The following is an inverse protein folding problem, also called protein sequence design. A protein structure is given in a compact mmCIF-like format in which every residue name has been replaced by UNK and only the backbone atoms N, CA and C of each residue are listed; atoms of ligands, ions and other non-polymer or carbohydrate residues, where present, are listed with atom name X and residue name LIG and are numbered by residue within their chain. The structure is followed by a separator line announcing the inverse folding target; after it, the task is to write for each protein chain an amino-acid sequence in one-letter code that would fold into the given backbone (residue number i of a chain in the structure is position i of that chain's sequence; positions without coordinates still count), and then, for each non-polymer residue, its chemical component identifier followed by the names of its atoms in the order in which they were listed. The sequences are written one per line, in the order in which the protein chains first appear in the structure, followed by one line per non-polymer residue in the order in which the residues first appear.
data_IF_110960596667
#
_entry.id   IF_110960596667
#
_cell.length_a   1.000
_cell.length_b   1.000
_cell.length_c   1.000
_cell.angle_alpha   90.00
_cell.angle_beta   90.00
_cell.angle_gamma   90.00
#
_symmetry.space_group_name_H-M   'P 1'
#
loop_
_entity.id
_entity.type
_entity.pdbx_description
1 polymer ?
#
# COMPACT_ATOMS: atom_id res chain seq x y z
N UNK A 1 15.79 9.08 -12.96
CA UNK A 1 14.90 8.48 -11.97
C UNK A 1 14.04 8.95 -11.91
N UNK A 2 12.95 8.34 -11.94
CA UNK A 2 11.48 8.71 -11.48
C UNK A 2 11.18 8.99 -10.34
N UNK A 3 10.66 10.32 -9.89
CA UNK A 3 9.77 10.21 -9.02
C UNK A 3 8.54 9.62 -8.77
N UNK A 4 8.09 8.70 -8.02
CA UNK A 4 6.62 7.78 -7.49
C UNK A 4 6.09 9.24 -6.99
N UNK A 5 5.12 9.43 -7.82
CA UNK A 5 3.98 10.61 -7.03
C UNK A 5 3.10 9.85 -6.66
N UNK A 6 2.82 9.80 -5.95
CA UNK A 6 1.57 9.09 -4.83
C UNK A 6 0.55 9.91 -3.99
N UNK A 7 -1.02 9.34 -4.50
CA UNK A 7 -1.98 10.78 -3.88
C UNK A 7 -2.83 9.43 -2.91
N UNK A 8 -3.36 10.23 -1.87
CA UNK A 8 -3.76 9.06 -0.62
C UNK A 8 -5.05 9.64 -0.57
N UNK A 9 -6.22 9.14 -0.88
CA UNK A 9 -7.78 9.12 0.11
C UNK A 9 -8.21 8.45 0.99
N UNK A 10 -8.86 9.39 1.88
CA UNK A 10 -10.02 8.54 2.26
C UNK A 10 -11.27 7.71 1.35
N UNK A 11 -12.11 7.04 2.04
CA UNK A 11 -12.92 6.29 0.90
C UNK A 11 -14.32 6.82 1.61
N UNK A 12 -15.61 7.28 0.95
CA UNK A 12 -16.70 7.50 1.13
C UNK A 12 -17.91 6.54 1.66
N UNK A 13 -17.92 5.99 0.50
CA UNK A 13 -18.78 4.68 0.36
C UNK A 13 -17.69 3.28 -0.22
N UNK A 14 -18.77 2.28 -0.78
CA UNK A 14 -18.29 0.48 -0.68
C UNK A 14 -18.96 1.05 -2.69
N UNK A 15 -18.85 1.99 -2.97
CA UNK A 15 -19.44 1.85 -4.95
C UNK A 15 -18.44 1.62 -5.58
N UNK A 16 -16.85 1.57 -4.97
CA UNK A 16 -15.80 1.37 -5.37
C UNK A 16 -15.39 -0.17 -5.71
N UNK A 17 -16.23 -0.91 -5.07
CA UNK A 17 -16.64 -2.53 -5.30
C UNK A 17 -17.29 -2.54 -6.73
N UNK A 18 -18.14 -2.38 -6.86
CA UNK A 18 -18.61 -2.42 -8.45
C UNK A 18 -17.69 -2.00 -9.40
N UNK A 19 -17.53 -1.17 -8.95
CA UNK A 19 -16.19 -0.43 -10.40
C UNK A 19 -14.82 -1.31 -10.55
N UNK A 20 -14.37 -1.91 -9.30
CA UNK A 20 -13.09 -2.60 -8.91
C UNK A 20 -13.07 -3.64 -10.07
N UNK A 21 -12.10 -3.94 -11.34
CA UNK A 21 -11.88 -4.90 -11.88
C UNK A 21 -11.01 -6.39 -11.47
N UNK A 22 -10.51 -6.14 -10.39
CA UNK A 22 -9.50 -6.75 -9.50
C UNK A 22 -9.50 -6.84 -8.35
N UNK A 23 -9.48 -7.85 -7.36
CA UNK A 23 -9.11 -7.87 -5.90
C UNK A 23 -7.83 -8.46 -5.66
N UNK A 24 -7.13 -8.67 -4.71
CA UNK A 24 -6.38 -8.95 -4.14
C UNK A 24 -6.12 -9.25 -2.50
N UNK A 25 -6.02 -10.39 -2.06
CA UNK A 25 -5.47 -10.24 -0.38
C UNK A 25 -4.42 -10.59 -0.08
N UNK A 26 -4.05 -8.89 0.71
CA UNK A 26 -2.75 -8.94 1.20
C UNK A 26 -2.55 -8.99 2.47
N UNK A 27 -1.74 -10.26 3.30
CA UNK A 27 -1.38 -10.30 4.30
C UNK A 27 0.69 -9.55 4.24
N UNK A 28 0.70 -9.20 5.24
CA UNK A 28 2.08 -7.78 4.94
C UNK A 28 2.66 -7.96 6.78
N UNK A 29 3.87 -8.07 7.02
CA UNK A 29 4.56 -8.01 7.99
C UNK A 29 5.37 -7.28 7.66
N UNK A 30 6.27 -6.92 9.18
CA UNK A 30 7.77 -6.25 9.08
C UNK A 30 8.39 -7.02 10.04
N UNK A 31 9.59 -7.57 8.82
CA UNK A 31 10.91 -8.24 9.93
C UNK A 31 11.88 -6.72 10.89
N UNK A 32 11.52 -5.57 10.08
CA UNK A 32 12.29 -4.52 10.62
C UNK A 32 11.47 -3.48 10.25
N UNK A 33 11.15 -2.37 11.39
CA UNK A 33 10.46 -0.42 11.00
C UNK A 33 11.44 -0.01 11.73
N UNK A 34 12.65 -0.24 11.45
CA UNK A 34 13.82 0.67 11.69
C UNK A 34 13.78 1.94 10.56
N UNK A 35 13.97 2.90 10.50
CA UNK A 35 14.04 4.45 9.62
C UNK A 35 15.10 3.75 8.52
N UNK A 36 16.54 3.03 8.98
CA UNK A 36 17.38 3.05 8.27
C UNK A 36 17.41 1.58 7.30
N UNK A 37 16.81 0.58 7.92
CA UNK A 37 16.76 -0.44 7.69
C UNK A 37 15.06 -1.34 7.41
N UNK A 38 14.34 -0.88 6.62
CA UNK A 38 12.56 -1.29 6.69
C UNK A 38 12.82 -2.84 6.02
N UNK A 39 12.09 -3.82 6.86
CA UNK A 39 12.56 -5.25 6.06
C UNK A 39 10.59 -5.35 6.39
N UNK A 40 9.98 -5.85 4.92
CA UNK A 40 8.62 -6.00 4.60
C UNK A 40 8.38 -7.38 4.54
N UNK A 41 7.71 -8.26 4.11
CA UNK A 41 7.36 -9.57 4.09
C UNK A 41 6.09 -9.07 3.41
N UNK A 42 5.60 -9.49 2.13
CA UNK A 42 4.27 -9.17 1.67
C UNK A 42 3.83 -10.69 0.86
N UNK A 43 2.40 -11.01 1.61
CA UNK A 43 1.85 -12.64 0.13
C UNK A 43 0.83 -11.43 -0.06
N UNK A 44 0.72 -11.65 -1.32
CA UNK A 44 -0.67 -11.13 -2.49
C UNK A 44 -1.19 -12.24 -3.13
N UNK A 45 -2.33 -12.83 -2.56
CA UNK A 45 -2.89 -14.10 -2.77
C UNK A 45 -2.26 -15.19 -2.84
N UNK A 46 -1.36 -15.66 -3.97
CA UNK A 46 -0.66 -17.06 -4.13
C UNK A 46 0.80 -16.63 -4.47
N UNK A 47 1.40 -15.00 -4.65
CA UNK A 47 2.58 -14.05 -4.69
C UNK A 47 3.23 -13.88 -3.28
N UNK A 48 4.35 -14.02 -3.35
CA UNK A 48 4.92 -13.18 -1.88
C UNK A 48 6.27 -12.65 -2.49
N UNK A 49 6.71 -11.58 -1.91
CA UNK A 49 7.48 -10.40 -1.98
C UNK A 49 8.55 -10.26 -0.55
N UNK A 50 9.87 -10.23 -0.71
CA UNK A 50 10.78 -9.65 0.84
C UNK A 50 10.85 -7.93 -0.01
N UNK A 51 10.71 -7.25 0.73
CA UNK A 51 10.90 -5.56 0.43
C UNK A 51 11.98 -5.52 1.39
N UNK A 52 13.10 -5.05 1.24
CA UNK A 52 14.17 -4.33 2.06
C UNK A 52 14.38 -2.63 1.59
N UNK A 53 14.18 -1.77 2.47
CA UNK A 53 14.33 -0.41 2.02
C UNK A 53 14.98 0.33 3.11
N UNK A 54 15.81 0.90 2.53
CA UNK A 54 17.00 1.81 3.07
C UNK A 54 16.77 3.14 4.20
N UNK A 55 17.58 3.65 4.67
CA UNK A 55 17.29 5.22 4.74
C UNK A 55 16.68 6.40 3.60
N UNK A 56 15.62 6.88 3.64
CA UNK A 56 15.38 8.16 2.87
C UNK A 56 15.98 9.29 2.73
N UNK A 57 16.33 9.86 2.06
CA UNK A 57 17.19 11.02 1.50
C UNK A 57 16.57 12.11 1.98
N UNK A 58 17.60 13.09 2.55
CA UNK A 58 17.25 14.13 3.33
C UNK A 58 16.08 15.23 2.95
N UNK A 59 16.07 15.23 1.36
CA UNK A 59 14.71 15.75 1.39
C UNK A 59 13.56 15.03 1.41
N UNK A 60 13.48 13.26 1.71
CA UNK A 60 12.50 12.53 1.91
C UNK A 60 11.60 11.82 0.83
N UNK A 61 12.58 12.64 -0.73
CA UNK A 61 11.63 12.12 -1.83
C UNK A 61 12.27 11.09 -2.45
N UNK A 62 13.08 10.39 -2.34
CA UNK A 62 14.24 8.96 -2.57
C UNK A 62 14.46 8.13 -1.61
N UNK A 63 14.28 6.76 -1.73
CA UNK A 63 14.92 6.02 -0.94
C UNK A 63 15.52 4.20 -1.35
N UNK A 64 16.71 3.83 -0.82
CA UNK A 64 16.74 2.54 -1.39
C UNK A 64 15.70 1.68 -1.57
N UNK A 65 15.07 0.79 -2.45
CA UNK A 65 14.42 -0.16 -2.39
C UNK A 65 14.78 -1.35 -2.94
N UNK A 66 14.69 -2.49 -3.34
CA UNK A 66 15.16 -3.79 -3.34
C UNK A 66 13.87 -4.85 -3.11
N UNK A 67 13.01 -4.82 -4.28
CA UNK A 67 12.02 -5.94 -3.92
C UNK A 67 12.41 -7.72 -4.62
N UNK A 68 11.64 -8.46 -4.09
CA UNK A 68 12.45 -9.79 -4.70
C UNK A 68 11.14 -10.71 -4.25
N UNK A 69 11.26 -11.41 -5.57
CA UNK A 69 9.73 -12.31 -4.99
C UNK A 69 10.45 -13.31 -4.36
N UNK A 70 9.82 -14.40 -3.63
CA UNK A 70 10.03 -15.08 -2.39
C UNK A 70 9.21 -16.23 -2.69
N UNK A 71 9.21 -17.84 -1.91
CA UNK A 71 8.52 -18.52 -2.41
C UNK A 71 7.20 -18.37 -1.18
N UNK A 72 5.84 -18.43 -1.40
CA UNK A 72 5.01 -18.71 -0.72
C UNK A 72 5.12 -19.77 0.09
N UNK A 73 6.02 -20.55 0.44
CA UNK A 73 6.11 -21.60 1.86
C UNK A 73 7.14 -20.33 2.31
N UNK A 74 8.64 -19.68 1.85
CA UNK A 74 9.15 -19.11 2.98
C UNK A 74 8.41 -17.60 3.71
N UNK A 75 7.71 -17.07 2.91
CA UNK A 75 6.92 -15.61 2.98
C UNK A 75 5.85 -16.54 4.41
N UNK A 76 5.16 -17.79 4.45
CA UNK A 76 4.74 -17.69 5.56
C UNK A 76 5.63 -18.25 6.63
N UNK A 77 6.70 -18.86 6.13
CA UNK A 77 7.28 -19.13 7.56
C UNK A 77 7.89 -17.78 7.94
N UNK A 78 8.51 -16.56 7.57
CA UNK A 78 9.04 -15.53 7.92
C UNK A 78 7.58 -14.43 8.46
N UNK A 79 6.36 -14.52 7.98
CA UNK A 79 5.34 -13.86 8.40
C UNK A 79 4.84 -14.30 9.98
N UNK A 80 5.48 -15.25 10.46
CA UNK A 80 5.37 -15.95 11.76
C UNK A 80 6.34 -15.26 13.15
N UNK A 81 7.28 -14.98 12.57
CA UNK A 81 8.56 -14.37 12.55
C UNK A 81 8.52 -12.43 12.73
N UNK A 82 7.48 -12.34 12.17
CA UNK A 82 7.31 -10.51 11.94
C UNK A 82 7.59 -9.52 13.35
N UNK A 83 7.30 -8.94 13.57
CA UNK A 83 7.15 -8.25 14.08
C UNK A 83 4.96 -8.07 14.54
N UNK A 84 5.04 -7.97 15.95
CA UNK A 84 3.22 -7.54 16.28
C UNK A 84 2.57 -6.65 15.29
N UNK A 85 1.58 -6.51 15.35
CA UNK A 85 0.68 -6.09 14.09
C UNK A 85 0.72 -6.33 12.94
N UNK A 86 0.42 -6.90 12.27
CA UNK A 86 0.16 -7.77 10.81
C UNK A 86 -0.30 -7.08 10.02
N UNK A 87 -0.60 -6.42 9.02
CA UNK A 87 -1.27 -5.73 8.13
C UNK A 87 -1.96 -6.82 7.47
N UNK A 88 -3.47 -6.83 7.61
CA UNK A 88 -4.40 -7.99 6.40
C UNK A 88 -5.08 -6.68 5.93
N UNK A 89 -5.40 -6.47 4.76
CA UNK A 89 -5.96 -6.19 3.89
C UNK A 89 -6.77 -6.67 2.35
N UNK A 90 -7.79 -6.12 1.83
CA UNK A 90 -8.14 -6.70 0.58
C UNK A 90 -7.94 -5.59 -0.47
N UNK A 91 -7.39 -5.74 -1.11
CA UNK A 91 -6.71 -5.25 -2.16
C UNK A 91 -7.93 -4.60 -3.73
N UNK A 92 -8.78 -3.44 -3.76
CA UNK A 92 -9.41 -3.51 -4.75
C UNK A 92 -9.11 -2.78 -5.90
N UNK A 93 -8.90 -2.81 -7.19
CA UNK A 93 -8.02 -2.54 -8.14
C UNK A 93 -9.23 -1.77 -9.20
N UNK A 94 -9.28 -0.68 -9.40
CA UNK A 94 -10.00 0.49 -10.11
C UNK A 94 -9.27 1.14 -11.83
N UNK A 95 -9.92 0.64 -12.13
CA UNK A 95 -9.72 1.77 -13.43
C UNK A 95 -10.32 2.86 -13.83
N UNK A 96 -10.25 3.83 -13.82
CA UNK A 96 -11.03 5.12 -14.59
C UNK A 96 -10.42 5.69 -15.45
N UNK A 97 -10.46 5.38 -16.54
CA UNK A 97 -9.69 6.15 -17.51
C UNK A 97 -8.23 5.47 -17.77
N UNK A 98 -7.14 6.40 -17.60
CA UNK A 98 -5.61 6.06 -17.85
C UNK A 98 -5.39 6.11 -16.03
N UNK A 99 -6.03 6.60 -14.96
CA UNK A 99 -5.64 6.55 -13.64
C UNK A 99 -6.03 5.24 -13.45
N UNK A 100 -5.37 4.39 -12.63
CA UNK A 100 -5.26 3.24 -11.73
C UNK A 100 -5.60 3.76 -9.89
N UNK A 101 -6.66 3.14 -9.44
CA UNK A 101 -6.69 3.70 -8.13
C UNK A 101 -6.76 1.94 -7.45
N UNK A 102 -5.94 2.12 -5.94
CA UNK A 102 -5.99 0.85 -5.22
C UNK A 102 -6.43 1.26 -3.83
N UNK A 103 -7.91 1.00 -3.63
CA UNK A 103 -8.44 0.85 -2.35
C UNK A 103 -8.31 -0.28 -1.95
N UNK A 104 -7.50 0.30 -0.58
CA UNK A 104 -7.56 -0.78 0.18
C UNK A 104 -8.34 -1.25 1.62
N UNK A 105 -8.93 -1.97 1.80
CA UNK A 105 -9.85 -2.16 3.11
C UNK A 105 -9.36 -3.00 4.06
N UNK A 106 -9.16 -2.11 4.91
CA UNK A 106 -8.54 -2.88 6.53
C UNK A 106 -8.85 -3.50 7.14
N UNK A 107 -8.19 -4.79 7.97
CA UNK A 107 -9.26 -5.45 8.55
C UNK A 107 -8.73 -5.56 9.90
N UNK A 108 -8.86 -6.55 11.32
CA UNK A 108 -8.51 -6.70 12.27
C UNK A 108 -7.97 -4.90 12.81
N UNK A 109 -6.90 -5.05 13.10
CA UNK A 109 -6.31 -3.89 14.13
C UNK A 109 -7.21 -2.55 13.70
N UNK A 110 -7.27 -2.63 12.58
CA UNK A 110 -7.67 -1.36 11.25
C UNK A 110 -8.56 -1.93 10.83
N UNK A 111 -9.59 -2.52 11.19
CA UNK A 111 -11.07 -3.03 10.80
C UNK A 111 -12.01 -1.62 10.70
N UNK A 112 -12.62 -0.96 9.22
CA UNK A 112 -13.19 0.18 9.16
C UNK A 112 -12.28 0.57 8.77
N UNK A 113 -10.94 1.44 8.39
CA UNK A 113 -10.38 2.00 7.66
C UNK A 113 -10.58 1.54 6.31
N UNK A 114 -10.49 2.80 5.35
CA UNK A 114 -10.37 2.16 3.61
C UNK A 114 -9.58 3.73 3.08
N UNK A 115 -8.62 3.14 2.45
CA UNK A 115 -7.63 4.11 1.91
C UNK A 115 -7.23 3.46 0.76
N UNK A 116 -7.96 4.63 -0.83
CA UNK A 116 -7.45 5.07 -2.08
C UNK A 116 -5.91 5.56 -2.36
N UNK A 117 -5.58 4.74 -2.53
CA UNK A 117 -4.15 4.95 -3.63
C UNK A 117 -4.01 4.93 -4.66
N UNK A 118 -3.26 6.30 -5.41
CA UNK A 118 -3.14 6.64 -6.80
C UNK A 118 -1.60 7.00 -7.39
N UNK A 119 -1.61 6.53 -8.46
CA UNK A 119 -0.13 6.77 -8.98
C UNK A 119 -0.35 7.81 -10.24
N UNK A 120 0.91 8.69 -9.89
CA UNK A 120 0.52 10.12 -11.05
C UNK A 120 2.15 10.27 -11.83
N UNK A 121 2.26 10.70 -12.91
CA UNK A 121 3.28 10.83 -13.69
C UNK A 121 4.08 12.24 -12.49
N UNK A 122 2.97 12.79 -12.90
CA UNK A 122 3.49 14.38 -12.14
C UNK A 122 2.47 14.90 -10.57
N UNK A 123 2.81 15.47 -10.14
CA UNK A 123 2.01 16.44 -9.07
C UNK A 123 0.89 17.55 -9.32
N UNK A 124 0.84 18.18 -11.01
CA UNK A 124 0.11 18.54 -11.75
C UNK A 124 -1.07 17.56 -12.25
N UNK A 125 -0.91 15.92 -12.60
CA UNK A 125 -1.42 15.28 -13.35
C UNK A 125 -2.65 15.45 -13.00
N UNK A 126 -3.85 15.40 -13.75
CA UNK A 126 -5.37 15.03 -13.35
C UNK A 126 -5.42 13.88 -13.22
N UNK A 127 -6.11 13.67 -12.44
CA UNK A 127 -6.96 12.58 -12.35
C UNK A 127 -8.52 11.97 -12.27
N UNK A 128 -9.52 11.13 -12.30
CA UNK A 128 -10.42 11.72 -12.23
C UNK A 128 -11.12 11.60 -10.90
N UNK A 129 -11.95 11.92 -9.96
CA UNK A 129 -12.53 12.10 -8.86
C UNK A 129 -14.08 11.55 -8.88
N UNK A 130 -14.07 10.18 -8.35
CA UNK A 130 -15.36 9.43 -8.31
C UNK A 130 -15.61 9.72 -7.17
N UNK A 131 -17.23 9.16 -7.09
CA UNK A 131 -18.17 9.70 -6.11
C UNK A 131 -17.74 9.05 -4.47
N UNK A 132 -16.79 7.98 -4.62
CA UNK A 132 -16.92 7.06 -3.35
C UNK A 132 -15.34 7.59 -2.87
N UNK A 133 -14.58 8.59 -3.76
CA UNK A 133 -13.53 9.21 -3.17
C UNK A 133 -13.05 10.65 -2.42
N UNK A 134 -12.55 10.38 -1.43
CA UNK A 134 -13.18 10.88 0.00
C UNK A 134 -12.03 12.28 0.02
N UNK A 135 -11.85 12.55 1.27
CA UNK A 135 -10.56 13.57 1.90
C UNK A 135 -9.50 13.15 1.34
N UNK A 136 -8.41 13.85 0.75
CA UNK A 136 -6.88 13.87 0.52
C UNK A 136 -5.97 13.64 1.99
N UNK A 137 -5.42 12.60 2.22
CA UNK A 137 -4.71 12.40 3.27
C UNK A 137 -2.72 12.21 3.17
N UNK A 138 -2.52 12.46 1.75
CA UNK A 138 -1.75 12.58 1.62
C UNK A 138 -0.56 13.47 2.37
N UNK A 139 0.47 12.78 2.86
CA UNK A 139 1.84 13.15 3.68
C UNK A 139 1.46 13.03 5.36
N UNK A 140 -0.11 12.76 5.87
CA UNK A 140 -0.62 12.61 6.91
C UNK A 140 0.27 11.21 6.92
N UNK A 141 1.10 10.84 8.09
CA UNK A 141 1.70 9.82 8.64
C UNK A 141 1.20 9.09 8.77
N UNK A 142 0.42 8.99 9.88
CA UNK A 142 -0.76 8.20 10.54
C UNK A 142 -1.80 6.93 9.33
N UNK A 143 -1.56 7.65 8.35
CA UNK A 143 -2.54 6.25 7.35
C UNK A 143 -1.45 5.59 6.26
N UNK A 144 -0.37 6.13 6.90
CA UNK A 144 0.98 4.97 6.34
C UNK A 144 0.96 3.65 6.50
N UNK A 145 1.73 2.94 5.74
CA UNK A 145 1.42 1.57 5.87
C UNK A 145 2.49 0.99 6.88
N UNK A 146 3.84 1.89 7.26
CA UNK A 146 4.70 1.41 8.34
C UNK A 146 3.83 1.58 9.52
N UNK A 147 2.76 2.88 10.25
CA UNK A 147 2.23 3.36 10.83
C UNK A 147 1.05 2.74 11.03
N UNK A 148 0.30 1.59 10.45
CA UNK A 148 -1.00 1.06 10.72
C UNK A 148 -0.51 -0.53 11.05
#
# INVERSE_FOLDING_TARGET
MAIEIERKFLVKNLDFIKESFEKKNIIQGYLSKDPLRIVRVRIEDNMAFLTIKGKSSKDGVSRLEIEKPISLKEAKILINICLPDLIKKVRYVIKKNDSIFCVDVFNEKNNGLIIAEIELDSKDSYYPVPEWLGEEVTGQTRYYNSEL
#
